data_IF_302533062417
#
_entry.id   IF_302533062417
#
_cell.length_a   1.000
_cell.length_b   1.000
_cell.length_c   1.000
_cell.angle_alpha   90.00
_cell.angle_beta   90.00
_cell.angle_gamma   90.00
#
_symmetry.space_group_name_H-M   'P 1'
#
loop_
_entity.id
_entity.type
_entity.pdbx_description
1 polymer ?
#
# COMPACT_ATOMS: atom_id res chain seq x y z
N UNK A 1 10.72 2.50 0.77
CA UNK A 1 9.47 3.21 1.34
C UNK A 1 8.99 4.34 1.72
N UNK A 2 9.64 4.96 2.46
CA UNK A 2 10.10 6.16 3.37
C UNK A 2 9.96 7.35 2.39
N UNK A 3 11.00 7.34 1.54
CA UNK A 3 10.92 8.42 0.53
C UNK A 3 9.88 8.66 0.11
N UNK A 4 9.25 7.51 -0.75
CA UNK A 4 8.14 7.65 -1.46
C UNK A 4 6.94 8.37 -0.60
N UNK A 5 7.14 7.98 0.39
CA UNK A 5 5.99 7.48 1.58
C UNK A 5 5.63 9.95 1.94
N UNK A 6 7.04 9.75 1.60
CA UNK A 6 7.19 11.60 2.70
C UNK A 6 7.13 12.25 1.37
N UNK A 7 7.45 12.05 0.48
CA UNK A 7 7.17 12.30 -1.01
C UNK A 7 6.21 12.90 -1.47
N UNK A 8 4.99 12.01 -1.62
CA UNK A 8 3.74 11.55 -2.20
C UNK A 8 2.97 12.22 -1.19
N UNK A 9 3.07 11.95 0.68
CA UNK A 9 2.23 12.48 1.00
C UNK A 9 2.23 14.37 1.43
N UNK A 10 3.44 14.37 1.75
CA UNK A 10 3.39 15.87 1.55
C UNK A 10 3.47 17.00 0.19
N UNK A 11 3.42 16.38 -0.81
CA UNK A 11 3.26 16.37 -1.89
C UNK A 11 1.53 16.53 -2.05
N UNK A 12 0.84 15.84 -1.91
CA UNK A 12 -0.55 15.33 -1.57
C UNK A 12 -1.62 16.65 -0.44
N UNK A 13 -0.57 16.72 0.55
CA UNK A 13 -1.29 17.13 1.62
C UNK A 13 -0.81 18.69 1.19
N UNK A 14 -0.16 19.21 0.67
CA UNK A 14 0.40 20.81 0.33
C UNK A 14 -0.36 20.98 -0.95
N UNK A 15 -0.69 20.18 -2.05
CA UNK A 15 -1.31 20.74 -3.17
C UNK A 15 -2.91 20.04 -3.39
N UNK A 16 -3.43 19.23 -2.80
CA UNK A 16 -4.59 18.34 -3.05
C UNK A 16 -5.48 18.50 -1.94
N UNK A 17 -4.73 18.00 -0.66
CA UNK A 17 -5.68 18.11 0.63
C UNK A 17 -6.20 19.18 1.34
N UNK A 18 -7.80 19.17 1.17
CA UNK A 18 -8.76 20.42 2.20
C UNK A 18 -8.75 20.58 3.58
N UNK A 19 -7.28 21.82 3.48
CA UNK A 19 -7.32 22.02 5.13
C UNK A 19 -8.14 22.45 5.88
N UNK A 20 -9.28 22.75 5.44
CA UNK A 20 -10.99 23.08 6.10
C UNK A 20 -11.18 21.63 7.07
N UNK A 21 -11.01 20.60 6.02
CA UNK A 21 -10.99 18.89 7.11
C UNK A 21 -10.34 19.12 8.31
N UNK A 22 -9.53 20.06 8.50
CA UNK A 22 -9.07 20.09 10.07
C UNK A 22 -9.98 20.48 11.12
N UNK A 23 -10.54 21.51 10.92
CA UNK A 23 -12.15 21.71 11.83
C UNK A 23 -13.34 20.57 11.99
N UNK A 24 -12.85 19.67 11.60
CA UNK A 24 -14.03 19.05 11.76
C UNK A 24 -13.57 18.17 12.97
N UNK A 25 -14.80 18.10 13.89
CA UNK A 25 -14.80 18.07 15.16
C UNK A 25 -14.58 16.26 15.88
N UNK A 26 -14.20 15.36 14.51
CA UNK A 26 -13.63 14.05 14.50
C UNK A 26 -12.04 13.95 14.45
N UNK A 27 -11.46 15.33 14.04
CA UNK A 27 -10.35 15.46 13.54
C UNK A 27 -9.15 15.70 15.04
N UNK A 28 -8.55 14.69 14.96
CA UNK A 28 -7.51 14.98 16.08
C UNK A 28 -6.99 15.85 16.99
N UNK A 29 -6.43 16.34 17.83
CA UNK A 29 -5.46 17.56 17.76
C UNK A 29 -3.97 16.73 17.43
N UNK A 30 -3.19 17.07 17.11
CA UNK A 30 -1.78 17.27 16.24
C UNK A 30 -1.98 15.80 15.38
N UNK A 31 -3.06 15.41 14.67
CA UNK A 31 -3.49 14.31 13.98
C UNK A 31 -2.36 14.00 13.18
N UNK A 32 -1.78 14.81 12.26
CA UNK A 32 -0.55 14.56 11.17
C UNK A 32 0.44 14.17 11.66
N UNK A 33 0.94 14.73 13.11
CA UNK A 33 2.01 14.52 13.69
C UNK A 33 1.68 13.11 14.60
N UNK A 34 0.58 12.59 14.81
CA UNK A 34 0.49 11.31 14.89
C UNK A 34 -0.10 9.96 13.89
N UNK A 35 -0.28 10.43 12.97
CA UNK A 35 -0.14 9.35 11.11
C UNK A 35 1.03 9.07 11.14
N UNK A 36 2.30 10.31 11.23
CA UNK A 36 3.42 9.90 10.68
C UNK A 36 3.64 9.03 11.91
N UNK A 37 4.10 9.81 13.21
CA UNK A 37 4.88 8.28 13.75
C UNK A 37 3.88 7.01 14.08
N UNK A 38 2.78 7.00 13.50
CA UNK A 38 2.04 5.53 13.82
C UNK A 38 3.00 5.38 12.30
N UNK A 39 2.71 5.73 11.50
CA UNK A 39 3.65 5.11 9.88
C UNK A 39 4.89 4.77 10.25
N UNK A 40 5.72 5.44 10.83
CA UNK A 40 7.55 5.24 11.13
C UNK A 40 7.33 4.29 12.11
N UNK A 41 6.66 4.00 12.72
CA UNK A 41 6.70 2.58 13.55
C UNK A 41 6.19 1.52 12.79
N UNK A 42 5.47 1.58 11.99
CA UNK A 42 4.80 0.12 11.26
C UNK A 42 6.03 -0.29 10.09
N UNK A 43 6.60 1.01 9.25
CA UNK A 43 7.58 0.30 8.23
C UNK A 43 8.99 -0.30 8.70
N UNK A 44 9.71 -0.28 10.24
CA UNK A 44 10.57 -1.33 9.90
C UNK A 44 9.59 -2.89 10.68
N UNK A 45 8.74 -2.99 11.04
CA UNK A 45 8.34 -4.12 10.61
C UNK A 45 7.46 -4.72 9.79
N UNK A 46 7.41 -3.67 8.74
CA UNK A 46 7.17 -4.30 7.30
C UNK A 46 8.19 -4.43 6.16
N UNK A 47 8.80 -4.11 6.41
CA UNK A 47 10.07 -4.13 6.28
C UNK A 47 10.95 -5.43 6.61
N UNK A 48 10.78 -5.71 7.76
CA UNK A 48 11.13 -6.98 8.46
C UNK A 48 10.14 -8.43 7.79
N UNK A 49 9.17 -8.39 7.35
CA UNK A 49 7.92 -8.75 7.23
C UNK A 49 8.41 -9.39 5.93
N UNK A 50 8.53 -8.24 5.05
CA UNK A 50 8.65 -8.33 3.48
C UNK A 50 9.90 -8.51 2.87
N UNK A 51 11.14 -8.51 3.56
CA UNK A 51 12.09 -8.62 3.44
C UNK A 51 12.43 -10.37 2.54
N UNK A 52 12.25 -11.25 3.24
CA UNK A 52 12.09 -12.49 3.29
C UNK A 52 11.68 -12.46 1.12
N UNK A 53 9.91 -12.20 1.13
CA UNK A 53 9.84 -12.10 -0.27
C UNK A 53 10.63 -11.54 -1.59
N UNK A 54 11.52 -10.56 -0.98
CA UNK A 54 12.38 -9.92 -2.04
C UNK A 54 13.58 -10.98 -1.82
N UNK A 55 14.40 -11.08 -1.33
CA UNK A 55 15.55 -12.52 -0.72
C UNK A 55 14.74 -13.37 -1.89
N UNK A 56 13.45 -14.10 -1.79
CA UNK A 56 13.45 -15.09 -2.55
C UNK A 56 13.29 -14.49 -4.17
N UNK A 57 12.45 -13.97 -4.32
CA UNK A 57 12.46 -13.09 -5.53
C UNK A 57 13.72 -13.04 -6.44
N UNK A 58 14.98 -12.59 -5.42
CA UNK A 58 16.06 -12.71 -6.42
C UNK A 58 16.88 -13.62 -6.06
N UNK A 59 16.62 -14.57 -5.43
CA UNK A 59 16.70 -15.97 -5.43
C UNK A 59 16.31 -17.15 -6.39
N UNK A 60 15.48 -16.45 -7.30
CA UNK A 60 14.95 -16.68 -8.62
C UNK A 60 13.30 -18.20 -8.06
N UNK A 61 13.16 -17.60 -6.70
CA UNK A 61 11.91 -18.53 -6.19
C UNK A 61 10.21 -18.07 -6.79
N UNK A 62 10.56 -16.79 -7.53
CA UNK A 62 9.52 -16.50 -8.42
C UNK A 62 9.53 -16.20 -9.51
N UNK A 63 8.66 -16.25 -10.33
CA UNK A 63 8.48 -16.28 -11.74
C UNK A 63 9.07 -14.40 -12.74
N UNK A 64 9.49 -13.94 -11.83
CA UNK A 64 10.30 -12.85 -11.84
C UNK A 64 10.98 -12.60 -13.13
N UNK A 65 10.88 -11.86 -14.27
CA UNK A 65 11.82 -11.57 -15.61
C UNK A 65 12.53 -10.27 -16.13
N UNK A 66 13.63 -10.29 -16.19
CA UNK A 66 14.78 -9.24 -16.58
C UNK A 66 14.65 -8.51 -17.67
N UNK A 67 13.85 -9.82 -18.77
CA UNK A 67 13.96 -9.10 -20.91
C UNK A 67 12.88 -8.69 -20.84
N UNK A 68 12.23 -7.57 -21.20
CA UNK A 68 11.07 -6.91 -21.61
C UNK A 68 10.30 -7.89 -22.61
N UNK A 69 11.12 -8.20 -23.53
CA UNK A 69 10.52 -9.13 -24.79
C UNK A 69 10.73 -10.78 -24.33
N UNK A 70 10.72 -11.29 -22.97
CA UNK A 70 11.09 -12.64 -22.73
C UNK A 70 9.45 -13.23 -23.36
N UNK A 71 8.47 -12.69 -22.49
CA UNK A 71 6.94 -13.45 -22.74
C UNK A 71 6.13 -12.46 -24.09
N UNK A 72 6.94 -11.67 -24.72
CA UNK A 72 6.62 -10.67 -26.47
C UNK A 72 5.95 -9.10 -25.36
N UNK A 73 5.27 -8.31 -26.39
CA UNK A 73 4.96 -7.34 -25.75
C UNK A 73 3.52 -7.30 -25.68
N UNK A 74 2.79 -7.82 -26.09
CA UNK A 74 1.18 -8.42 -25.49
C UNK A 74 1.47 -8.99 -24.16
N UNK A 75 2.00 -9.50 -23.65
CA UNK A 75 2.13 -10.47 -22.24
C UNK A 75 2.18 -9.26 -21.36
N UNK A 76 3.65 -8.45 -21.77
CA UNK A 76 3.99 -7.42 -20.92
C UNK A 76 2.67 -6.44 -20.68
N UNK A 77 1.93 -6.09 -21.63
CA UNK A 77 0.60 -5.12 -21.38
C UNK A 77 -0.50 -5.74 -21.22
N UNK A 78 -0.62 -6.76 -21.04
CA UNK A 78 -1.57 -7.28 -20.50
C UNK A 78 -1.43 -7.89 -18.61
N UNK A 79 0.09 -7.90 -18.61
CA UNK A 79 0.62 -8.19 -17.05
C UNK A 79 0.52 -7.05 -15.81
N UNK A 80 -0.07 -5.82 -16.85
CA UNK A 80 -0.88 -4.84 -15.89
C UNK A 80 -2.15 -4.81 -15.58
N UNK A 81 -2.77 -5.25 -16.49
CA UNK A 81 -4.55 -5.13 -15.59
C UNK A 81 -4.23 -6.46 -15.04
N UNK A 82 -3.81 -7.14 -15.33
CA UNK A 82 -4.06 -8.98 -14.48
C UNK A 82 -3.39 -8.65 -13.17
N UNK A 83 -2.65 -8.14 -12.96
CA UNK A 83 -1.84 -7.88 -11.56
C UNK A 83 -2.71 -6.82 -10.80
N UNK A 84 -3.40 -5.71 -11.27
CA UNK A 84 -4.36 -4.58 -10.88
C UNK A 84 -5.29 -5.40 -10.26
N UNK A 85 -5.77 -6.35 -11.56
CA UNK A 85 -7.23 -6.95 -10.50
C UNK A 85 -7.05 -8.04 -9.62
N UNK A 86 -5.96 -8.99 -9.89
CA UNK A 86 -6.11 -9.69 -8.94
C UNK A 86 -5.14 -9.22 -7.74
N UNK A 87 -4.44 -8.11 -7.48
CA UNK A 87 -4.17 -7.38 -6.14
C UNK A 87 -4.95 -6.64 -5.53
N UNK A 88 -6.17 -6.37 -6.39
CA UNK A 88 -7.03 -5.93 -5.72
C UNK A 88 -7.93 -6.64 -5.10
N UNK A 89 -8.47 -7.61 -5.95
CA UNK A 89 -9.38 -8.52 -5.67
C UNK A 89 -9.04 -9.38 -4.71
N UNK A 90 -7.71 -9.62 -4.40
CA UNK A 90 -6.88 -10.22 -2.90
C UNK A 90 -7.15 -9.18 -1.83
N UNK A 91 -6.67 -8.11 -2.14
CA UNK A 91 -6.81 -6.97 -1.25
C UNK A 91 -8.08 -7.24 -0.43
N UNK A 92 -9.09 -7.06 -1.69
CA UNK A 92 -10.69 -6.81 -0.76
C UNK A 92 -10.59 -7.74 0.28
N UNK A 93 -10.62 -8.84 -0.45
CA UNK A 93 -10.48 -10.39 0.61
C UNK A 93 -9.60 -10.43 1.71
N UNK A 94 -8.39 -9.73 2.17
CA UNK A 94 -8.03 -9.29 3.27
C UNK A 94 -8.49 -8.64 4.17
N UNK A 95 -9.01 -7.47 3.58
CA UNK A 95 -9.52 -6.70 4.06
C UNK A 95 -10.66 -6.61 4.61
N UNK A 96 -11.57 -7.66 4.21
CA UNK A 96 -13.10 -7.87 4.32
C UNK A 96 -12.80 -8.86 5.57
N UNK A 97 -11.42 -9.79 5.53
CA UNK A 97 -11.10 -10.79 6.45
C UNK A 97 -10.64 -10.21 7.77
N UNK A 98 -9.86 -8.54 7.73
CA UNK A 98 -9.75 -8.42 8.38
C UNK A 98 -10.41 -7.23 9.69
N UNK A 99 -11.89 -7.00 9.01
CA UNK A 99 -13.21 -6.65 9.79
C UNK A 99 -13.89 -7.79 10.35
N UNK A 100 -13.12 -9.07 10.75
CA UNK A 100 -13.67 -9.92 11.90
C UNK A 100 -13.55 -9.59 12.85
N UNK A 101 -14.72 -9.79 13.81
CA UNK A 101 -14.45 -9.23 14.88
C UNK A 101 -13.42 -10.24 15.96
N UNK A 102 -12.93 -11.11 16.12
CA UNK A 102 -11.49 -11.35 16.40
C UNK A 102 -10.27 -10.37 16.34
N UNK A 103 -10.22 -10.17 14.63
CA UNK A 103 -8.97 -9.47 13.73
C UNK A 103 -9.34 -7.95 13.84
N UNK A 104 -10.23 -7.51 14.05
CA UNK A 104 -10.46 -6.18 13.53
C UNK A 104 -10.30 -5.38 14.86
N UNK A 105 -10.32 -5.81 16.62
CA UNK A 105 -10.44 -5.05 17.31
C UNK A 105 -8.58 -4.64 17.39
N UNK A 106 -7.84 -5.61 17.49
CA UNK A 106 -6.20 -5.97 17.84
C UNK A 106 -5.31 -5.36 16.22
N UNK A 107 -5.80 -6.05 14.87
CA UNK A 107 -5.21 -5.10 13.94
C UNK A 107 -5.71 -4.25 13.32
N UNK A 108 -6.73 -4.32 12.72
CA UNK A 108 -7.50 -3.44 11.93
C UNK A 108 -7.83 -1.86 12.72
N UNK A 109 -8.50 -1.96 13.47
CA UNK A 109 -8.81 -1.02 14.39
C UNK A 109 -8.04 0.31 14.33
N UNK A 110 -6.61 0.20 14.61
CA UNK A 110 -5.88 0.89 14.53
C UNK A 110 -5.61 2.21 13.25
N UNK A 111 -6.50 1.52 12.11
CA UNK A 111 -6.27 1.85 11.04
C UNK A 111 -7.58 3.15 10.40
N UNK A 112 -8.56 2.65 11.30
CA UNK A 112 -9.64 3.27 11.16
C UNK A 112 -9.98 4.23 12.46
N UNK A 113 -8.53 4.35 12.88
CA UNK A 113 -8.81 5.63 14.06
C UNK A 113 -9.02 7.32 13.64
N UNK A 114 -8.46 7.22 12.30
CA UNK A 114 -8.51 8.26 11.72
C UNK A 114 -9.55 8.54 10.46
N UNK A 115 -10.54 9.26 11.77
CA UNK A 115 -11.63 9.37 10.85
C UNK A 115 -12.02 10.39 9.74
N UNK A 116 -11.26 11.31 9.55
CA UNK A 116 -10.67 12.83 8.77
C UNK A 116 -9.68 11.93 8.77
N UNK A 117 -9.08 11.17 7.62
CA UNK A 117 -7.34 10.83 7.44
C UNK A 117 -6.68 12.00 6.54
N UNK A 118 -5.79 12.21 7.00
CA UNK A 118 -4.72 13.24 5.84
C UNK A 118 -3.77 11.92 4.54
N UNK A 119 -3.18 12.40 3.68
CA UNK A 119 -2.30 11.83 2.99
C UNK A 119 -1.79 10.75 3.44
N UNK A 120 -0.65 11.04 5.05
CA UNK A 120 -0.31 11.03 5.98
C UNK A 120 -0.43 9.41 6.88
N UNK A 121 -2.18 9.15 7.09
CA UNK A 121 -2.76 8.34 7.22
C UNK A 121 -2.60 7.37 6.74
N UNK A 122 -1.94 7.18 5.31
CA UNK A 122 -2.12 5.81 4.36
C UNK A 122 -1.14 4.27 4.91
N UNK A 123 -0.37 4.67 5.28
CA UNK A 123 0.63 4.09 5.77
C UNK A 123 0.43 3.74 7.78
N UNK A 124 -0.73 5.00 7.97
CA UNK A 124 -1.10 4.59 9.55
C UNK A 124 -1.38 3.32 9.87
N UNK A 125 -1.29 2.30 10.47
CA UNK A 125 -2.01 1.22 10.19
C UNK A 125 -1.01 0.34 11.33
N UNK A 126 -1.70 -1.10 11.36
CA UNK A 126 -0.67 -1.92 12.65
C UNK A 126 -0.20 -2.38 11.27
N UNK A 127 1.35 -2.95 12.02
CA UNK A 127 2.48 -3.80 10.90
C UNK A 127 1.39 -4.73 10.07
N UNK A 128 0.81 -5.43 10.82
CA UNK A 128 0.20 -6.81 10.20
C UNK A 128 -0.69 -6.84 9.77
N UNK A 129 -1.82 -5.62 9.52
CA UNK A 129 -2.35 -5.07 8.68
C UNK A 129 -2.15 -4.76 7.46
N UNK A 130 -1.06 -4.07 7.22
CA UNK A 130 -0.25 -3.73 5.97
C UNK A 130 0.72 -4.70 5.24
N UNK A 131 1.02 -5.86 6.54
CA UNK A 131 1.65 -7.11 5.63
C UNK A 131 0.31 -7.87 4.88
N UNK A 132 -0.39 -7.88 5.63
CA UNK A 132 -1.17 -8.96 5.24
C UNK A 132 -2.19 -8.10 3.54
N UNK A 133 -2.16 -6.96 3.48
CA UNK A 133 -2.80 -6.23 2.57
C UNK A 133 -1.88 -5.80 1.57
N UNK A 134 -0.40 -6.00 1.70
CA UNK A 134 0.63 -6.66 0.81
C UNK A 134 1.16 -7.58 0.11
N UNK A 135 0.58 -8.35 0.84
CA UNK A 135 0.87 -10.29 0.54
C UNK A 135 0.33 -10.05 -0.94
N UNK A 136 -0.47 -9.77 -1.57
CA UNK A 136 -1.12 -9.71 -3.06
C UNK A 136 -0.19 -9.08 -4.00
N UNK A 137 0.62 -8.34 -3.57
CA UNK A 137 2.03 -8.03 -4.39
C UNK A 137 3.30 -8.69 -4.41
N UNK A 138 3.49 -9.37 -3.53
CA UNK A 138 4.28 -10.50 -3.59
C UNK A 138 3.96 -11.95 -4.46
N UNK A 139 3.12 -11.69 -3.82
CA UNK A 139 2.00 -13.77 -4.48
C UNK A 139 1.94 -13.76 -6.20
N UNK A 140 1.63 -12.61 -6.11
CA UNK A 140 1.48 -12.81 -7.93
C UNK A 140 2.79 -12.84 -8.77
N UNK A 141 4.21 -12.18 -8.46
CA UNK A 141 5.34 -12.96 -9.17
C UNK A 141 5.43 -14.23 -8.99
N UNK A 142 5.12 -14.75 -8.41
CA UNK A 142 5.06 -16.35 -7.60
C UNK A 142 4.22 -17.30 -8.67
N UNK A 143 3.03 -16.93 -8.57
CA UNK A 143 1.66 -17.46 -9.69
C UNK A 143 2.29 -17.22 -11.21
N UNK A 144 2.47 -15.58 -11.42
CA UNK A 144 2.40 -15.23 -12.84
C UNK A 144 3.60 -14.86 -12.77
N UNK A 145 4.38 -15.18 -14.21
CA UNK A 145 5.27 -13.75 -14.83
C UNK A 145 5.34 -12.56 -14.82
N UNK A 146 6.16 -11.90 -14.32
CA UNK A 146 6.22 -10.22 -14.18
C UNK A 146 7.38 -9.81 -14.26
N UNK A 147 7.62 -8.78 -15.59
CA UNK A 147 8.55 -8.13 -15.77
C UNK A 147 9.18 -7.32 -14.19
N UNK A 148 10.75 -7.69 -13.93
CA UNK A 148 11.06 -6.75 -12.75
C UNK A 148 11.05 -5.18 -12.95
N UNK A 149 11.34 -4.66 -14.11
CA UNK A 149 11.21 -3.62 -13.71
C UNK A 149 9.71 -3.04 -13.77
N UNK A 150 8.76 -3.34 -14.46
CA UNK A 150 7.33 -3.22 -14.41
C UNK A 150 6.73 -3.75 -13.11
N UNK A 151 7.24 -4.72 -12.31
CA UNK A 151 6.49 -4.94 -10.76
C UNK A 151 7.09 -3.78 -10.29
N UNK A 152 8.69 -2.77 -10.15
CA UNK A 152 8.58 -2.18 -9.09
C UNK A 152 7.67 -0.63 -9.87
N UNK A 153 7.45 -0.42 -10.73
CA UNK A 153 6.95 0.36 -11.35
C UNK A 153 5.50 0.42 -11.23
N UNK A 154 5.12 -0.77 -10.79
CA UNK A 154 3.22 -1.20 -10.46
C UNK A 154 3.39 -1.10 -9.24
N UNK A 155 4.76 -1.51 -8.85
CA UNK A 155 4.65 -1.11 -6.97
C UNK A 155 4.91 0.25 -6.63
N UNK A 156 5.70 0.91 -7.32
CA UNK A 156 5.45 1.99 -6.60
C UNK A 156 3.91 3.07 -6.84
N UNK A 157 3.21 2.77 -8.18
CA UNK A 157 1.92 3.41 -8.68
C UNK A 157 1.17 2.95 -7.38
N UNK A 158 1.40 1.22 -6.62
CA UNK A 158 -0.08 1.08 -5.90
C UNK A 158 0.25 2.06 -4.54
N UNK A 159 1.79 2.04 -4.02
CA UNK A 159 1.72 2.82 -3.01
C UNK A 159 1.45 4.67 -3.08
N UNK A 160 1.72 4.78 -4.40
CA UNK A 160 0.83 6.40 -4.79
C UNK A 160 -0.59 6.50 -4.48
N UNK A 161 -1.48 5.24 -5.37
CA UNK A 161 -2.58 5.27 -5.27
C UNK A 161 -2.90 4.96 -3.87
N UNK A 162 -2.09 4.41 -3.04
CA UNK A 162 -2.71 4.68 -1.39
C UNK A 162 -2.59 5.69 -0.73
N UNK A 163 -1.69 6.59 -1.08
CA UNK A 163 -1.30 8.13 -0.65
C UNK A 163 -2.74 8.84 -0.87
N UNK A 164 -3.32 8.26 -2.04
CA UNK A 164 -4.55 9.33 -2.88
C UNK A 164 -5.52 8.90 -2.54
N UNK A 165 -5.91 7.64 -2.37
CA UNK A 165 -7.40 7.32 -1.72
C UNK A 165 -7.36 7.16 -0.38
N UNK A 166 -6.21 8.30 0.20
CA UNK A 166 -6.44 8.40 1.98
C UNK A 166 -6.70 10.22 1.90
N UNK A 167 -6.13 10.56 1.22
CA UNK A 167 -6.79 12.22 1.08
C UNK A 167 -8.72 11.96 0.47
N UNK A 168 -9.42 12.64 1.77
CA UNK A 168 -10.60 12.52 1.85
C UNK A 168 -10.88 12.75 0.97
N UNK A 169 -10.54 14.28 0.12
CA UNK A 169 -10.94 15.44 -1.15
C UNK A 169 -10.86 14.77 -2.58
N UNK A 170 -10.05 13.97 -2.65
CA UNK A 170 -9.51 13.77 -3.78
C UNK A 170 -10.35 12.35 -4.41
N UNK A 171 -11.01 11.82 -4.30
CA UNK A 171 -12.24 10.57 -4.30
C UNK A 171 -13.48 11.24 -4.24
N UNK A 172 -14.22 12.45 -3.91
CA UNK A 172 -15.20 12.66 -3.46
C UNK A 172 -15.57 14.02 -4.68
#
# INVERSE_FOLDING_TARGET
IILLYFSCAVFSYHFFFNKELKKHPRFLKDQVKLEIQSSLRAFPWLDLLTVPWFVAEVRGYSRAYDRWDEYGLWYLILSVPLFLVFTDACIYWVHRIEHHPLLYKHVHKPHHKWIVPTPFASHAFHPLDGYAQSLPYHIFPCIFPLNKLLFLCLFGFVNLWSIMIHDSDMIN
#
